data_IF_369791580734
#
_entry.id   IF_369791580734
#
_cell.length_a   1.000
_cell.length_b   1.000
_cell.length_c   1.000
_cell.angle_alpha   90.00
_cell.angle_beta   90.00
_cell.angle_gamma   90.00
#
_symmetry.space_group_name_H-M   'P 1'
#
loop_
_entity.id
_entity.type
_entity.pdbx_description
1 polymer ?
#
# COMPACT_ATOMS: atom_id res chain seq x y z
N UNK A 1 23.02 19.25 15.00
CA UNK A 1 21.90 19.00 15.00
C UNK A 1 21.05 19.09 16.66
N UNK A 2 20.39 19.24 17.61
CA UNK A 2 20.24 19.58 18.82
C UNK A 2 18.71 18.40 19.15
N UNK A 3 18.82 17.46 19.58
CA UNK A 3 17.82 16.97 20.14
C UNK A 3 17.36 16.40 21.41
N UNK A 4 16.10 16.89 21.56
CA UNK A 4 15.78 16.60 23.06
C UNK A 4 14.75 15.74 23.20
N UNK A 5 14.49 15.31 22.41
CA UNK A 5 13.33 13.70 22.69
C UNK A 5 13.71 12.66 21.45
N UNK A 6 13.84 11.46 22.25
CA UNK A 6 14.03 10.67 21.21
C UNK A 6 13.41 9.04 21.76
N UNK A 7 11.88 8.68 20.80
CA UNK A 7 12.01 7.36 20.98
C UNK A 7 11.96 6.28 20.15
N UNK A 8 12.87 5.13 20.61
CA UNK A 8 12.15 4.01 19.12
C UNK A 8 11.34 2.93 19.60
N UNK A 9 10.57 2.54 18.35
CA UNK A 9 9.73 1.78 18.90
C UNK A 9 10.23 0.37 17.52
N UNK A 10 10.28 -0.56 18.36
CA UNK A 10 9.90 -1.75 17.79
C UNK A 10 9.13 -2.78 17.42
N UNK A 11 8.48 -2.99 16.21
CA UNK A 11 7.56 -4.64 16.41
C UNK A 11 7.81 -5.61 15.66
N UNK A 12 7.83 -6.53 16.72
CA UNK A 12 8.26 -7.84 16.81
C UNK A 12 9.09 -8.70 16.22
N UNK A 13 10.61 -7.09 16.35
CA UNK A 13 11.89 -7.10 16.02
C UNK A 13 12.18 -7.04 14.67
N UNK A 14 11.22 -7.13 14.04
CA UNK A 14 10.84 -6.84 12.40
C UNK A 14 11.22 -5.65 11.83
N UNK A 15 10.55 -4.19 12.50
CA UNK A 15 10.60 -3.14 12.36
C UNK A 15 10.75 -2.30 13.13
N UNK A 16 12.14 -1.29 12.90
CA UNK A 16 12.72 -0.21 13.95
C UNK A 16 11.61 1.35 13.26
N UNK A 17 11.04 1.22 14.50
CA UNK A 17 10.64 3.41 13.99
C UNK A 17 11.62 3.91 15.12
N UNK A 18 11.74 5.07 14.66
CA UNK A 18 12.80 6.55 15.48
C UNK A 18 11.75 7.27 14.88
N UNK A 19 11.48 8.21 16.12
CA UNK A 19 10.77 9.30 16.52
C UNK A 19 11.53 10.19 17.01
N UNK A 20 12.28 11.43 16.72
CA UNK A 20 12.87 12.33 17.29
C UNK A 20 12.39 13.93 16.76
N UNK A 21 12.80 14.77 18.18
CA UNK A 21 12.43 16.04 18.28
C UNK A 21 13.69 16.35 18.12
N UNK A 22 13.76 17.60 16.61
CA UNK A 22 15.32 17.51 16.79
C UNK A 22 15.17 19.24 16.25
N UNK A 23 16.46 19.74 16.38
CA UNK A 23 16.15 21.01 15.75
C UNK A 23 18.08 21.20 15.02
N UNK A 24 17.99 22.06 14.20
CA UNK A 24 19.51 22.39 13.55
C UNK A 24 19.63 23.94 14.48
N UNK A 25 21.28 24.04 14.38
CA UNK A 25 22.20 24.86 14.92
C UNK A 25 21.35 26.45 13.99
N UNK A 26 21.40 27.40 14.67
CA UNK A 26 20.56 28.90 14.14
C UNK A 26 21.50 29.12 12.74
N UNK A 27 20.68 29.20 11.39
CA UNK A 27 21.73 29.89 10.20
C UNK A 27 21.67 28.25 9.27
N UNK A 28 21.37 27.05 9.86
CA UNK A 28 21.65 25.54 8.91
C UNK A 28 20.53 25.00 8.93
N UNK A 29 20.66 24.03 7.93
CA UNK A 29 19.51 23.51 7.65
C UNK A 29 20.02 21.64 7.79
N UNK A 30 19.00 20.91 8.23
CA UNK A 30 19.59 19.42 7.77
C UNK A 30 18.90 19.02 7.29
N UNK A 31 18.86 17.78 6.12
CA UNK A 31 17.70 17.02 5.65
C UNK A 31 17.63 15.87 6.85
N UNK A 32 16.77 15.49 6.65
CA UNK A 32 16.05 14.43 7.28
C UNK A 32 16.82 12.84 6.45
N UNK A 33 16.71 13.04 5.46
CA UNK A 33 17.56 11.81 5.00
C UNK A 33 19.23 12.02 5.85
N UNK A 34 19.50 12.66 6.22
CA UNK A 34 21.64 12.73 6.96
C UNK A 34 21.19 12.54 8.34
N UNK A 35 19.70 13.00 8.96
CA UNK A 35 19.68 12.36 10.11
C UNK A 35 19.53 11.02 10.33
N UNK A 36 18.27 10.31 9.05
CA UNK A 36 18.60 8.82 8.75
C UNK A 36 19.56 8.13 8.72
N UNK A 37 20.36 8.45 7.52
CA UNK A 37 21.99 7.88 7.53
C UNK A 37 22.50 7.83 9.27
N UNK A 38 22.77 8.82 9.72
CA UNK A 38 23.18 9.05 11.11
C UNK A 38 22.53 8.00 12.10
N UNK A 39 21.42 8.39 11.90
CA UNK A 39 20.55 7.30 13.10
C UNK A 39 20.77 6.07 12.47
N UNK A 40 20.59 5.47 11.63
CA UNK A 40 20.98 4.08 10.64
C UNK A 40 22.38 3.54 11.45
N UNK A 41 23.37 4.12 10.97
CA UNK A 41 24.46 4.01 11.50
C UNK A 41 24.38 3.41 12.74
N UNK A 42 24.32 4.22 14.05
CA UNK A 42 24.23 3.77 15.59
C UNK A 42 22.94 3.10 15.33
N UNK A 43 22.00 2.99 14.86
CA UNK A 43 20.50 1.45 15.71
C UNK A 43 21.34 0.34 15.06
N UNK A 44 22.15 0.40 13.75
CA UNK A 44 22.78 -0.95 12.86
C UNK A 44 21.45 -1.36 12.27
N UNK A 45 20.42 -0.65 11.26
CA UNK A 45 19.28 -0.81 10.56
C UNK A 45 19.06 0.59 9.85
N UNK A 46 19.09 -0.20 8.17
CA UNK A 46 18.62 0.60 7.20
C UNK A 46 17.17 1.36 7.40
N UNK A 47 17.34 3.19 8.31
CA UNK A 47 16.13 4.10 8.32
C UNK A 47 15.81 5.18 7.26
N UNK A 48 14.88 5.68 6.82
CA UNK A 48 14.19 6.29 5.73
C UNK A 48 13.60 7.10 6.30
N UNK A 49 13.77 8.49 6.18
CA UNK A 49 12.16 9.52 6.53
C UNK A 49 11.19 8.70 6.57
N UNK A 50 10.71 8.64 7.50
CA UNK A 50 8.77 8.70 6.99
C UNK A 50 8.20 9.28 6.07
N UNK A 51 7.06 8.83 4.79
CA UNK A 51 6.67 9.50 3.47
C UNK A 51 5.86 11.21 4.10
N UNK A 52 5.17 10.66 5.36
CA UNK A 52 4.29 12.13 5.63
C UNK A 52 4.97 12.74 6.85
N UNK A 53 6.32 12.79 6.28
CA UNK A 53 7.17 13.57 7.19
C UNK A 53 7.80 15.17 6.91
N UNK A 54 8.41 15.32 7.57
CA UNK A 54 8.95 16.72 7.22
C UNK A 54 10.62 16.58 6.41
N UNK A 55 10.56 17.33 5.51
CA UNK A 55 11.98 16.76 4.53
C UNK A 55 13.39 17.56 5.28
N UNK A 56 13.18 18.43 5.61
CA UNK A 56 14.26 19.50 6.24
C UNK A 56 13.87 20.03 7.71
N UNK A 57 15.05 20.22 8.67
CA UNK A 57 14.80 20.06 9.63
C UNK A 57 15.77 21.50 10.10
N UNK A 58 14.75 22.44 10.54
CA UNK A 58 15.60 24.39 10.92
C UNK A 58 16.09 24.32 12.17
N UNK A 59 15.78 25.88 12.94
CA UNK A 59 16.12 25.87 13.75
C UNK A 59 15.05 26.08 14.33
N UNK A 60 13.61 25.68 13.89
CA UNK A 60 12.75 25.45 14.80
C UNK A 60 12.68 24.28 15.27
N UNK A 61 12.23 23.57 16.27
CA UNK A 61 11.91 22.03 16.37
C UNK A 61 11.42 21.23 16.12
N UNK A 62 11.33 20.61 15.09
CA UNK A 62 10.65 19.57 14.56
C UNK A 62 10.02 18.14 15.03
N UNK A 63 9.12 17.59 15.01
CA UNK A 63 9.18 15.73 15.31
C UNK A 63 9.81 15.44 13.76
N UNK A 64 10.47 14.64 13.85
CA UNK A 64 10.95 13.61 12.40
C UNK A 64 10.69 12.21 12.91
N UNK A 65 10.11 11.25 11.92
CA UNK A 65 9.86 10.22 12.07
C UNK A 65 10.64 9.31 10.84
N UNK A 66 11.59 8.26 11.15
CA UNK A 66 12.10 7.48 10.65
C UNK A 66 11.76 6.06 10.90
N UNK A 67 11.23 5.17 9.73
CA UNK A 67 10.88 3.83 9.46
C UNK A 67 11.73 3.38 9.09
N UNK A 68 11.86 1.74 9.31
CA UNK A 68 13.37 0.78 8.46
C UNK A 68 12.99 0.77 7.05
N UNK A 69 13.88 0.79 6.19
CA UNK A 69 13.35 0.88 5.00
C UNK A 69 13.47 -0.84 4.86
N UNK A 70 12.41 -0.53 3.52
CA UNK A 70 11.65 -1.73 2.88
C UNK A 70 12.62 -2.71 2.22
N UNK A 71 13.04 -4.04 2.35
CA UNK A 71 13.70 -4.88 1.95
C UNK A 71 13.30 -5.39 0.31
N UNK A 72 12.20 -5.00 -0.18
CA UNK A 72 11.29 -5.31 -1.27
C UNK A 72 11.29 -3.65 -1.73
N UNK A 73 10.73 -3.86 -3.09
CA UNK A 73 10.10 -2.68 -3.95
C UNK A 73 9.03 -3.18 -4.64
N UNK A 74 7.74 -2.71 -4.93
CA UNK A 74 7.24 -2.99 -5.88
C UNK A 74 7.15 -2.36 -6.89
N UNK A 75 7.15 -2.67 -8.28
CA UNK A 75 6.46 -1.86 -9.33
C UNK A 75 5.39 -2.16 -10.35
N UNK A 76 4.54 -1.49 -10.57
CA UNK A 76 3.16 -2.17 -11.11
C UNK A 76 2.97 -1.40 -12.57
N UNK A 77 2.17 -2.12 -13.43
CA UNK A 77 1.71 -1.72 -14.50
C UNK A 77 0.17 -1.82 -14.90
N UNK A 78 -0.11 -1.61 -15.59
CA UNK A 78 -1.83 -1.62 -15.92
C UNK A 78 -2.09 -1.69 -17.69
N UNK A 79 -2.41 -3.07 -17.88
CA UNK A 79 -2.54 -2.94 -19.39
C UNK A 79 -4.53 -3.05 -19.43
N UNK A 80 -5.16 -2.08 -20.16
CA UNK A 80 -6.65 -2.44 -20.44
C UNK A 80 -7.26 -2.51 -21.57
N UNK A 81 -7.83 -3.43 -21.85
CA UNK A 81 -8.31 -3.76 -23.37
C UNK A 81 -10.22 -3.12 -23.19
N UNK A 82 -10.50 -2.79 -24.05
CA UNK A 82 -11.99 -2.64 -24.08
C UNK A 82 -12.63 -3.59 -25.00
N UNK A 83 -14.20 -3.59 -24.99
CA UNK A 83 -14.66 -4.87 -25.93
C UNK A 83 -15.43 -4.12 -27.25
N UNK A 84 -15.23 -4.33 -27.77
CA UNK A 84 -15.73 -3.83 -29.47
C UNK A 84 -15.98 -2.28 -29.47
N UNK A 85 -17.24 -1.74 -30.12
CA UNK A 85 -17.52 -0.68 -29.79
C UNK A 85 -17.74 0.55 -28.62
N UNK A 86 -17.26 -0.70 -27.56
CA UNK A 86 -17.76 0.36 -26.23
C UNK A 86 -16.82 1.45 -25.72
N UNK A 87 -16.98 2.11 -25.05
CA UNK A 87 -15.73 3.54 -24.68
C UNK A 87 -15.28 3.05 -23.74
N UNK A 88 -15.59 2.38 -22.62
CA UNK A 88 -15.12 1.50 -21.35
C UNK A 88 -15.12 0.35 -20.97
N UNK A 89 -14.08 0.05 -20.07
CA UNK A 89 -14.04 -1.34 -19.60
C UNK A 89 -14.63 -1.65 -18.57
N UNK A 90 -15.51 -2.61 -18.62
CA UNK A 90 -16.16 -3.13 -17.12
C UNK A 90 -15.21 -3.87 -15.91
N UNK A 91 -13.54 -3.43 -16.03
CA UNK A 91 -12.78 -4.20 -15.26
C UNK A 91 -12.45 -2.57 -14.11
N UNK A 92 -12.08 -2.91 -13.18
CA UNK A 92 -11.30 -1.89 -12.40
C UNK A 92 -10.22 -2.64 -11.93
N UNK A 93 -9.25 -1.67 -11.49
CA UNK A 93 -8.22 -2.20 -10.63
C UNK A 93 -7.57 -0.75 -10.13
N UNK A 94 -6.77 -1.29 -8.95
CA UNK A 94 -6.24 -0.43 -7.93
C UNK A 94 -5.09 -0.75 -7.40
N UNK A 95 -3.97 0.13 -7.20
CA UNK A 95 -2.63 -0.04 -6.31
C UNK A 95 -2.84 1.04 -5.16
N UNK A 96 -2.46 0.46 -4.01
CA UNK A 96 -2.91 1.30 -2.74
C UNK A 96 -1.63 0.91 -1.44
N UNK A 97 -0.63 2.07 -1.39
CA UNK A 97 0.15 1.54 -0.31
C UNK A 97 -0.36 1.70 0.93
N UNK A 98 -0.22 0.45 2.05
CA UNK A 98 -0.60 0.35 3.17
C UNK A 98 -0.05 0.71 4.03
N UNK A 99 -0.33 0.70 5.42
CA UNK A 99 1.05 0.99 6.58
C UNK A 99 1.51 0.20 7.01
N UNK A 100 3.03 -0.09 7.43
CA UNK A 100 3.51 -0.65 7.86
C UNK A 100 4.00 -1.57 6.34
N UNK A 101 4.38 -1.07 5.19
CA UNK A 101 5.28 -1.33 4.49
C UNK A 101 4.61 -2.17 3.51
N UNK A 102 3.43 -2.58 3.48
CA UNK A 102 2.12 -3.38 2.96
C UNK A 102 2.06 -2.22 1.53
N UNK A 103 1.72 -3.70 0.47
CA UNK A 103 0.73 -2.55 -1.01
C UNK A 103 -0.23 -3.87 -0.96
N UNK A 104 -1.52 -3.37 -1.56
CA UNK A 104 -2.55 -4.18 -1.91
C UNK A 104 -2.53 -3.56 -3.06
N UNK A 105 -2.42 -4.66 -4.28
CA UNK A 105 -3.29 -4.88 -5.72
C UNK A 105 -4.42 -5.07 -5.67
N UNK A 106 -5.35 -4.27 -6.68
CA UNK A 106 -7.02 -4.93 -6.64
C UNK A 106 -7.34 -4.93 -8.17
N UNK A 107 -8.19 -6.43 -8.54
CA UNK A 107 -8.76 -6.28 -10.09
C UNK A 107 -10.05 -6.87 -9.27
N UNK A 108 -11.34 -6.16 -10.23
CA UNK A 108 -12.42 -6.40 -10.39
C UNK A 108 -13.16 -6.44 -11.42
N UNK A 109 -13.52 -7.81 -12.60
CA UNK A 109 -14.38 -7.79 -13.46
C UNK A 109 -15.55 -7.66 -12.92
N UNK A 110 -16.58 -6.61 -13.67
CA UNK A 110 -17.41 -6.18 -13.85
C UNK A 110 -18.33 -7.39 -14.77
N UNK A 111 -19.85 -7.82 -14.13
CA UNK A 111 -20.47 -8.57 -15.66
C UNK A 111 -20.56 -8.05 -16.32
N UNK A 112 -20.84 -8.02 -17.88
CA UNK A 112 -20.99 -7.00 -19.10
C UNK A 112 -20.17 -6.25 -19.67
N UNK A 113 -20.45 -5.23 -20.20
CA UNK A 113 -19.51 -4.09 -20.68
C UNK A 113 -19.63 -2.85 -20.60
N UNK A 114 -19.27 -1.96 -20.93
CA UNK A 114 -19.71 -0.38 -20.82
C UNK A 114 -19.73 0.18 -19.24
N UNK A 115 -20.53 1.31 -18.87
CA UNK A 115 -20.24 2.36 -18.22
C UNK A 115 -21.04 1.38 -17.12
N UNK A 116 -21.91 0.95 -16.98
CA UNK A 116 -22.49 0.25 -15.37
C UNK A 116 -21.56 -0.84 -14.90
N UNK A 117 -21.08 -1.69 -16.03
CA UNK A 117 -19.95 -2.64 -15.15
C UNK A 117 -19.21 -1.44 -14.85
N UNK A 118 -18.60 -0.77 -15.30
CA UNK A 118 -17.39 0.18 -14.86
C UNK A 118 -18.18 0.56 -13.21
N UNK A 119 -18.68 1.24 -13.46
CA UNK A 119 -19.18 1.83 -12.15
C UNK A 119 -19.40 0.74 -10.94
N UNK A 120 -20.00 -0.24 -11.00
CA UNK A 120 -20.08 -1.58 -9.96
C UNK A 120 -18.95 -1.67 -9.65
N UNK A 121 -17.70 -2.51 -10.30
CA UNK A 121 -16.49 -2.49 -10.57
C UNK A 121 -15.89 -1.60 -9.30
N UNK A 122 -15.43 -0.81 -9.76
CA UNK A 122 -15.06 0.46 -9.46
C UNK A 122 -15.88 0.83 -7.94
N UNK A 123 -17.08 0.97 -7.72
CA UNK A 123 -17.56 0.78 -6.33
C UNK A 123 -17.14 -0.24 -5.65
N UNK A 124 -16.86 -1.63 -6.06
CA UNK A 124 -16.24 -2.57 -5.34
C UNK A 124 -14.82 -2.54 -5.12
N UNK A 125 -14.04 -2.10 -5.58
CA UNK A 125 -12.74 -1.89 -5.29
C UNK A 125 -12.58 -0.67 -4.36
N UNK A 126 -13.03 0.35 -4.51
CA UNK A 126 -13.36 1.50 -3.35
C UNK A 126 -14.04 0.87 -2.05
N UNK A 127 -14.81 0.15 -2.06
CA UNK A 127 -15.06 -0.49 -1.29
C UNK A 127 -14.18 -1.31 -0.29
N UNK A 128 -13.34 -1.84 -1.15
CA UNK A 128 -12.23 -2.98 -0.42
C UNK A 128 -11.13 -2.43 -0.19
N UNK A 129 -10.73 -1.13 -0.77
CA UNK A 129 -9.78 -0.61 -0.06
C UNK A 129 -9.94 0.15 0.78
N UNK A 130 -11.10 0.80 1.44
CA UNK A 130 -11.51 1.25 2.73
C UNK A 130 -11.18 0.38 3.69
N UNK A 131 -12.18 -0.28 3.50
CA UNK A 131 -12.01 -2.36 4.05
C UNK A 131 -10.91 -2.17 4.84
N UNK A 132 -9.62 -2.68 3.36
CA UNK A 132 -8.51 -3.27 3.88
C UNK A 132 -7.60 -1.95 4.29
N UNK A 133 -7.43 -0.49 4.19
CA UNK A 133 -7.17 0.36 5.09
C UNK A 133 -7.87 0.75 6.30
N UNK A 134 -9.06 0.57 7.05
CA UNK A 134 -9.56 -0.21 8.22
C UNK A 134 -8.80 -1.09 8.62
N UNK A 135 -7.84 -2.21 8.39
CA UNK A 135 -7.61 -3.50 8.83
C UNK A 135 -8.15 -4.50 8.60
N UNK A 136 -8.85 -4.63 7.75
CA UNK A 136 -9.84 -5.80 7.54
C UNK A 136 -8.49 -6.85 7.22
N UNK A 137 -8.58 -8.33 7.09
CA UNK A 137 -7.98 -9.04 6.23
C UNK A 137 -8.75 -9.54 4.94
N UNK A 138 -8.18 -9.30 3.89
CA UNK A 138 -8.46 -9.36 2.81
C UNK A 138 -9.71 -10.13 2.43
N UNK A 139 -9.58 -11.84 3.13
CA UNK A 139 -10.55 -12.92 3.03
C UNK A 139 -11.97 -12.08 3.37
N UNK A 140 -12.01 -11.45 4.72
CA UNK A 140 -13.23 -10.88 4.87
C UNK A 140 -14.01 -9.68 4.20
N UNK A 141 -13.06 -9.00 3.90
CA UNK A 141 -12.98 -7.72 2.93
C UNK A 141 -13.83 -8.59 1.30
N UNK A 142 -13.46 -9.25 0.52
CA UNK A 142 -14.08 -9.66 -0.36
C UNK A 142 -15.23 -10.73 -0.02
N UNK A 143 -15.46 -11.19 1.51
CA UNK A 143 -17.30 -11.11 2.08
C UNK A 143 -17.80 -10.27 1.89
N UNK A 144 -17.50 -9.54 2.91
CA UNK A 144 -18.37 -7.95 2.94
C UNK A 144 -18.58 -7.12 1.49
N UNK A 145 -17.38 -7.24 0.42
CA UNK A 145 -18.29 -6.58 -0.64
C UNK A 145 -19.00 -7.38 -0.94
N UNK A 146 -18.80 -8.89 -1.29
CA UNK A 146 -20.09 -9.32 -1.65
C UNK A 146 -21.52 -9.30 -1.22
N UNK A 147 -21.51 -9.29 -0.07
CA UNK A 147 -22.87 -9.49 1.26
C UNK A 147 -23.11 -7.82 0.72
N UNK A 148 -22.27 -6.68 0.16
CA UNK A 148 -22.73 -5.56 0.19
C UNK A 148 -23.40 -5.49 -1.27
N UNK A 149 -23.19 -6.30 -2.19
CA UNK A 149 -23.44 -5.78 -3.47
C UNK A 149 -24.88 -6.74 -3.86
N UNK A 150 -25.27 -8.35 -2.89
CA UNK A 150 -26.19 -9.05 -3.02
C UNK A 150 -27.33 -8.22 -2.85
N UNK A 151 -26.86 -7.32 -1.69
CA UNK A 151 -27.78 -6.64 -0.99
C UNK A 151 -28.95 -5.05 -1.93
N UNK A 152 -28.08 -5.04 -3.13
CA UNK A 152 -28.55 -3.92 -4.07
C UNK A 152 -29.98 -4.89 -5.06
N UNK A 153 -30.67 -4.14 -5.35
CA UNK A 153 -31.99 -4.59 -6.30
C UNK A 153 -31.37 -5.57 -7.11
N UNK A 154 -30.46 -4.69 -8.08
CA UNK A 154 -29.78 -5.04 -9.11
C UNK A 154 -28.33 -6.25 -8.98
N UNK A 155 -28.41 -7.09 -8.87
CA UNK A 155 -27.31 -7.38 -8.15
C UNK A 155 -26.66 -8.59 -9.57
N UNK A 156 -25.51 -7.81 -10.40
CA UNK A 156 -24.82 -8.31 -11.17
C UNK A 156 -23.23 -9.16 -10.41
N UNK A 157 -23.19 -10.09 -10.61
CA UNK A 157 -21.77 -10.75 -10.06
C UNK A 157 -20.31 -9.97 -10.14
N UNK A 158 -19.96 -10.17 -9.29
CA UNK A 158 -18.07 -9.37 -9.87
C UNK A 158 -17.15 -10.35 -9.93
N UNK A 159 -15.94 -10.74 -10.40
CA UNK A 159 -14.93 -11.28 -10.07
C UNK A 159 -13.94 -10.32 -9.18
N UNK A 160 -13.26 -10.59 -8.18
CA UNK A 160 -12.18 -10.00 -7.11
C UNK A 160 -11.06 -10.99 -7.29
N UNK A 161 -10.29 -9.60 -7.51
CA UNK A 161 -8.63 -11.00 -7.21
C UNK A 161 -8.05 -9.31 -6.48
N UNK A 162 -7.43 -10.05 -5.09
CA UNK A 162 -6.73 -8.97 -4.55
C UNK A 162 -4.71 -9.84 -3.82
N UNK A 163 -4.19 -9.03 -4.33
CA UNK A 163 -2.80 -9.55 -3.80
C UNK A 163 -1.95 -8.90 -2.72
N UNK A 164 -1.79 -8.62 -1.49
CA UNK A 164 -1.34 -7.74 -0.50
C UNK A 164 -0.01 -8.31 -0.55
N UNK A 165 1.10 -7.63 -0.28
CA UNK A 165 2.58 -7.72 -0.55
C UNK A 165 3.06 -7.18 0.33
N UNK A 166 3.59 -7.92 1.50
CA UNK A 166 4.52 -7.19 2.27
C UNK A 166 5.92 -6.85 1.96
N UNK A 167 6.45 -6.05 1.66
CA UNK A 167 7.56 -5.37 1.04
C UNK A 167 9.05 -5.50 2.42
N UNK A 168 8.67 -5.90 3.75
CA UNK A 168 9.77 -6.30 3.90
C UNK A 168 10.01 -7.78 4.24
N UNK A 169 9.37 -8.33 4.28
CA UNK A 169 9.28 -10.16 3.90
C UNK A 169 9.70 -10.30 2.24
N UNK A 170 9.08 -10.05 1.56
CA UNK A 170 8.48 -10.23 0.50
C UNK A 170 7.47 -11.30 0.23
N UNK A 171 6.36 -11.45 1.32
CA UNK A 171 5.31 -12.11 1.04
C UNK A 171 3.79 -11.73 0.31
N UNK A 172 3.36 -12.59 -0.28
CA UNK A 172 2.66 -12.26 -1.02
C UNK A 172 1.42 -12.93 -0.94
N UNK A 173 0.22 -12.06 -0.38
CA UNK A 173 -1.06 -12.98 0.48
C UNK A 173 -1.69 -12.91 -1.32
N UNK A 174 -2.70 -14.00 -2.04
CA UNK A 174 -3.53 -13.53 -2.66
C UNK A 174 -4.90 -13.79 -2.24
N UNK A 175 -5.90 -13.07 -2.93
CA UNK A 175 -7.62 -13.45 -2.44
C UNK A 175 -7.77 -13.46 -3.27
N UNK A 176 -8.85 -14.80 -4.14
CA UNK A 176 -9.54 -14.35 -5.41
C UNK A 176 -11.09 -14.63 -5.10
N UNK A 177 -11.88 -14.54 -5.76
CA UNK A 177 -13.03 -14.66 -5.60
C UNK A 177 -13.59 -14.57 -6.94
N UNK A 178 -14.05 -15.82 -7.75
CA UNK A 178 -14.06 -15.96 -8.95
C UNK A 178 -13.57 -15.54 -10.53
N UNK A 179 -12.44 -14.74 -9.83
CA UNK A 179 -11.30 -14.42 -10.87
C UNK A 179 -10.67 -15.32 -11.84
N UNK A 180 -9.59 -14.85 -12.30
CA UNK A 180 -9.10 -15.52 -13.66
C UNK A 180 -8.02 -16.23 -13.06
N UNK A 181 -7.11 -16.85 -13.46
CA UNK A 181 -5.47 -17.00 -13.26
C UNK A 181 -4.66 -16.26 -12.52
N UNK A 182 -3.73 -15.84 -11.93
CA UNK A 182 -3.17 -15.24 -11.65
C UNK A 182 -2.01 -16.35 -11.94
N UNK A 183 -0.69 -15.66 -12.80
CA UNK A 183 0.52 -16.17 -13.32
C UNK A 183 1.62 -15.25 -12.32
N UNK A 184 2.57 -16.47 -11.72
CA UNK A 184 3.39 -15.66 -11.04
C UNK A 184 4.86 -16.19 -11.85
N UNK A 185 5.66 -15.38 -11.98
CA UNK A 185 6.66 -15.68 -12.83
C UNK A 185 8.04 -15.60 -11.86
N UNK A 186 9.14 -16.34 -12.00
CA UNK A 186 10.20 -16.63 -10.80
C UNK A 186 11.38 -16.83 -11.71
N UNK A 187 12.01 -16.26 -12.15
CA UNK A 187 13.05 -16.16 -13.21
C UNK A 187 12.40 -16.45 -14.67
N UNK A 188 12.82 -18.01 -15.52
CA UNK A 188 11.87 -18.54 -16.29
C UNK A 188 11.11 -19.20 -15.88
N UNK A 189 11.14 -19.36 -15.13
CA UNK A 189 9.61 -20.16 -14.85
C UNK A 189 8.12 -19.71 -14.16
N UNK A 190 7.18 -20.22 -14.68
CA UNK A 190 5.52 -19.44 -14.70
C UNK A 190 5.20 -21.09 -14.06
N UNK A 191 4.51 -20.07 -12.90
CA UNK A 191 3.76 -20.64 -11.47
C UNK A 191 1.89 -20.42 -11.83
#
# INVERSE_FOLDING_TARGET
LQTDQIAVWEEDKKRCEVILRASAKSGRSITVKEVADAVSEVVGRPLCPAADGVNVISAVPRVVRLEEETAYRMLHGVARCVKGEESVSGDSFSYMELPGGKVLLSLCDGMGSGQNAFFESSRAIELAEQLVAAGFQPRTVVRLVNQALVMQEAYHPLTMDMAVADLYSGLCDFTKSGAAVTLIRRGEEIE
#
